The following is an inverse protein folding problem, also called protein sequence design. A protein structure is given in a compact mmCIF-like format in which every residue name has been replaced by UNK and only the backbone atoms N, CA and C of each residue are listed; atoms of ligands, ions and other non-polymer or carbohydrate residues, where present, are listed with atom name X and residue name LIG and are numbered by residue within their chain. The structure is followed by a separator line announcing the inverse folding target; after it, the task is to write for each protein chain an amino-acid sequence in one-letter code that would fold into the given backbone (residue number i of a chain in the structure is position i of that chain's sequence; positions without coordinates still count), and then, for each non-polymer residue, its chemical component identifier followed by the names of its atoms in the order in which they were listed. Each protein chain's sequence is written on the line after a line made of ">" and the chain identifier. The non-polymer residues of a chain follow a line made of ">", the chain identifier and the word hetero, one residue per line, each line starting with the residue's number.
data_IF_514007119374
#
_entry.id   IF_514007119374
#
_cell.length_a   1.000
_cell.length_b   1.000
_cell.length_c   1.000
_cell.angle_alpha   90.00
_cell.angle_beta   90.00
_cell.angle_gamma   90.00
#
_symmetry.space_group_name_H-M   'P 1'
#
loop_
_entity.id
_entity.type
_entity.pdbx_description
1 polymer ?
#
# COMPACT_ATOMS: atom_id res chain seq x y z
N UNK A 1 0.36 -15.61 21.32
CA UNK A 1 0.80 -15.86 20.79
C UNK A 1 1.59 -15.40 19.21
N UNK A 2 2.13 -15.72 18.56
CA UNK A 2 2.49 -14.55 17.31
C UNK A 2 1.57 -15.48 16.00
N UNK A 3 0.84 -14.17 15.26
CA UNK A 3 -0.61 -14.87 14.03
C UNK A 3 0.33 -16.14 13.27
N UNK A 4 -0.74 -16.89 12.76
CA UNK A 4 0.19 -17.87 12.28
C UNK A 4 -0.25 -17.22 10.77
N UNK A 5 0.39 -16.63 10.30
CA UNK A 5 0.66 -15.99 8.71
C UNK A 5 1.92 -16.96 8.15
N UNK A 6 1.33 -16.95 6.90
CA UNK A 6 2.80 -17.62 6.24
C UNK A 6 2.71 -16.80 4.97
N UNK A 7 3.81 -16.22 4.28
CA UNK A 7 4.02 -14.75 3.12
C UNK A 7 4.81 -16.42 1.92
N UNK A 8 3.85 -16.11 0.80
CA UNK A 8 5.28 -16.00 -0.47
C UNK A 8 4.87 -15.27 -1.65
N UNK A 9 6.33 -15.05 -1.90
CA UNK A 9 6.35 -14.18 -2.94
C UNK A 9 6.75 -14.40 -4.23
N UNK A 10 5.87 -13.98 -4.72
CA UNK A 10 5.93 -14.16 -6.27
C UNK A 10 6.97 -13.65 -7.01
N UNK A 11 7.18 -14.31 -7.82
CA UNK A 11 8.24 -13.86 -8.86
C UNK A 11 8.06 -13.18 -10.20
N UNK A 12 8.28 -11.67 -9.69
CA UNK A 12 7.80 -10.76 -10.22
C UNK A 12 8.59 -9.86 -9.77
N UNK A 13 10.03 -9.50 -9.98
CA UNK A 13 11.03 -8.14 -9.40
C UNK A 13 10.64 -7.25 -10.07
N UNK A 14 10.61 -6.16 -9.70
CA UNK A 14 10.71 -4.63 -10.29
C UNK A 14 10.94 -3.33 -9.91
N UNK A 15 11.24 -2.14 -10.36
CA UNK A 15 11.20 -1.46 -9.24
C UNK A 15 10.26 -0.45 -8.68
N UNK A 16 9.12 -1.10 -8.77
CA UNK A 16 7.77 -0.86 -7.95
C UNK A 16 7.15 -2.44 -7.25
N UNK A 17 7.60 -2.91 -7.48
CA UNK A 17 7.51 -4.64 -6.88
C UNK A 17 8.72 -5.30 -5.81
N UNK A 18 9.63 -4.64 -5.83
CA UNK A 18 10.69 -5.02 -5.01
C UNK A 18 11.16 -6.33 -5.89
N UNK A 19 11.37 -7.00 -4.38
CA UNK A 19 11.73 -8.88 -4.88
C UNK A 19 10.59 -9.36 -5.56
N UNK A 20 9.09 -8.93 -5.25
CA UNK A 20 8.05 -9.50 -5.89
C UNK A 20 6.69 -9.14 -5.16
N UNK A 21 5.51 -9.42 -5.80
CA UNK A 21 4.52 -9.43 -4.95
C UNK A 21 4.28 -10.21 -3.42
N UNK A 22 3.80 -9.68 -2.50
CA UNK A 22 3.52 -10.72 -1.57
C UNK A 22 2.05 -11.32 -1.30
N UNK A 23 2.19 -12.57 -1.43
CA UNK A 23 0.71 -13.28 -1.13
C UNK A 23 0.75 -13.85 0.95
N UNK A 24 -0.36 -13.39 1.38
CA UNK A 24 -0.06 -13.73 3.11
C UNK A 24 -1.26 -14.64 2.92
N UNK A 25 -1.06 -16.33 3.81
CA UNK A 25 -1.94 -17.00 4.10
C UNK A 25 -2.46 -16.79 5.54
N UNK A 26 -3.45 -16.28 5.63
CA UNK A 26 -3.59 -16.40 7.51
C UNK A 26 -4.74 -17.41 8.02
N UNK A 27 -4.02 -18.18 9.18
CA UNK A 27 -4.96 -19.15 9.75
C UNK A 27 -4.95 -20.32 9.05
N UNK A 28 -5.75 -21.22 9.83
CA UNK A 28 -6.33 -22.44 9.34
C UNK A 28 -7.27 -22.90 9.19
N UNK A 29 -7.92 -23.98 8.52
CA UNK A 29 -9.39 -25.00 8.71
C UNK A 29 -11.21 -23.91 8.47
N UNK A 30 -10.48 -23.62 7.15
CA UNK A 30 -9.74 -23.00 5.91
C UNK A 30 -9.33 -21.47 6.37
N UNK A 31 -7.63 -21.60 5.60
CA UNK A 31 -6.94 -20.14 5.43
C UNK A 31 -7.85 -18.96 4.79
N UNK A 32 -7.56 -18.00 4.79
CA UNK A 32 -7.44 -16.67 4.31
C UNK A 32 -6.31 -16.30 3.24
N UNK A 33 -7.09 -16.12 1.86
CA UNK A 33 -5.54 -15.47 1.23
C UNK A 33 -5.97 -14.34 0.84
N UNK A 34 -4.86 -13.65 1.03
CA UNK A 34 -4.54 -11.86 1.14
C UNK A 34 -3.70 -11.65 0.13
N UNK A 35 -4.42 -11.02 -0.94
CA UNK A 35 -3.66 -10.39 -2.61
C UNK A 35 -3.10 -11.69 -3.00
N UNK A 36 -3.86 -12.43 -3.77
CA UNK A 36 -3.31 -13.86 -4.50
C UNK A 36 -1.99 -13.82 -5.74
N UNK A 37 -1.32 -12.33 -6.13
CA UNK A 37 -0.46 -11.59 -6.87
C UNK A 37 -1.09 -11.79 -8.24
N UNK A 38 0.05 -11.74 -9.16
CA UNK A 38 -0.22 -11.80 -10.57
C UNK A 38 -0.53 -12.89 -11.11
N UNK A 39 -0.92 -13.07 -12.33
CA UNK A 39 -1.44 -14.11 -13.03
C UNK A 39 -0.12 -15.16 -13.47
N UNK A 40 0.59 -15.39 -12.06
CA UNK A 40 2.19 -16.63 -12.55
C UNK A 40 1.52 -18.07 -12.16
N UNK A 41 1.57 -18.74 -13.09
CA UNK A 41 0.84 -19.79 -12.71
C UNK A 41 1.89 -20.69 -11.75
N UNK A 42 3.13 -21.08 -11.49
CA UNK A 42 4.05 -21.36 -10.34
C UNK A 42 3.49 -20.41 -8.90
N UNK A 43 3.50 -18.89 -9.01
CA UNK A 43 3.28 -18.81 -7.59
C UNK A 43 1.41 -18.81 -7.31
N UNK A 44 0.58 -19.08 -8.33
CA UNK A 44 -0.44 -19.57 -8.03
C UNK A 44 -0.19 -21.46 -7.60
N UNK A 45 0.03 -21.98 -7.98
CA UNK A 45 0.11 -23.32 -7.46
C UNK A 45 1.01 -23.36 -6.32
N UNK A 46 1.77 -22.51 -5.92
CA UNK A 46 2.43 -22.47 -4.45
C UNK A 46 1.27 -22.21 -3.47
N UNK A 47 0.64 -20.77 -3.64
CA UNK A 47 -0.43 -20.59 -2.73
C UNK A 47 -1.74 -21.40 -2.62
N UNK A 48 -1.92 -22.34 -3.41
CA UNK A 48 -3.12 -23.22 -3.81
C UNK A 48 -2.57 -24.23 -3.03
N UNK A 49 -1.25 -24.74 -3.01
CA UNK A 49 -0.93 -25.99 -2.07
C UNK A 49 -0.33 -25.04 -0.73
N UNK A 50 0.28 -24.35 -0.22
CA UNK A 50 -0.25 -23.82 1.21
C UNK A 50 -1.45 -23.23 1.59
N UNK A 51 -2.36 -23.25 0.75
CA UNK A 51 -3.52 -23.03 1.37
C UNK A 51 -4.36 -24.47 1.78
N UNK A 52 -3.99 -25.69 0.46
CA UNK A 52 -4.33 -26.92 1.02
C UNK A 52 -4.13 -27.53 1.94
N UNK A 53 -2.30 -27.19 2.75
CA UNK A 53 -2.26 -27.66 3.63
C UNK A 53 -2.51 -27.07 5.04
N UNK A 54 -3.59 -26.25 5.00
CA UNK A 54 -4.38 -25.28 5.68
C UNK A 54 -5.54 -25.36 5.96
N UNK A 55 -6.37 -26.29 5.69
CA UNK A 55 -7.81 -26.98 5.12
C UNK A 55 -8.27 -26.14 3.83
N UNK A 56 -7.92 -25.36 2.69
CA UNK A 56 -7.97 -25.17 1.42
C UNK A 56 -8.53 -24.09 2.01
N UNK A 57 -9.04 -23.24 0.79
CA UNK A 57 -9.00 -21.55 0.93
C UNK A 57 -10.18 -21.33 1.08
N UNK A 58 -11.05 -20.41 2.49
CA UNK A 58 -11.94 -20.47 2.53
C UNK A 58 -12.08 -19.22 2.56
N UNK A 59 -11.48 -17.61 2.44
CA UNK A 59 -11.67 -16.67 2.18
C UNK A 59 -10.72 -15.73 1.00
N UNK A 60 -11.07 -15.18 0.22
CA UNK A 60 -9.75 -14.28 -0.79
C UNK A 60 -10.20 -12.62 -0.64
N UNK A 61 -9.33 -12.03 0.36
CA UNK A 61 -9.27 -10.91 0.04
C UNK A 61 -8.58 -9.91 -0.34
N UNK A 62 -8.99 -8.97 -0.68
CA UNK A 62 -7.34 -7.75 -1.97
C UNK A 62 -7.51 -6.72 -1.20
N UNK A 63 -6.15 -6.32 -1.02
CA UNK A 63 -6.20 -4.74 -0.51
C UNK A 63 -6.27 -3.55 -1.41
N UNK A 64 -5.95 -3.96 -2.44
CA UNK A 64 -6.32 -2.84 -3.74
C UNK A 64 -6.93 -3.64 -5.37
N UNK A 65 -6.83 -3.36 -6.52
CA UNK A 65 -7.44 -3.81 -7.33
C UNK A 65 -6.10 -4.14 -8.94
N UNK A 66 -5.04 -3.44 -8.12
CA UNK A 66 -3.67 -3.60 -9.14
C UNK A 66 -3.19 -5.08 -9.59
N UNK A 67 -3.38 -5.00 -10.80
CA UNK A 67 -2.92 -6.36 -11.28
C UNK A 67 -1.88 -7.29 -10.94
N UNK A 68 -0.68 -6.92 -10.14
CA UNK A 68 -0.27 -7.58 -9.28
C UNK A 68 -0.12 -7.94 -8.12
N UNK A 69 -1.36 -7.51 -7.59
CA UNK A 69 -2.05 -8.28 -6.47
C UNK A 69 -3.31 -9.04 -7.05
N UNK A 70 -4.19 -8.74 -7.69
CA UNK A 70 -5.55 -9.48 -8.04
C UNK A 70 -5.60 -10.67 -8.97
N UNK A 71 -4.91 -10.28 -10.32
CA UNK A 71 -4.94 -11.04 -11.67
C UNK A 71 -4.77 -12.82 -11.33
N UNK A 72 -4.39 -13.30 -9.90
CA UNK A 72 -4.21 -14.24 -9.89
C UNK A 72 -5.61 -15.03 -9.24
N UNK A 73 -6.58 -14.06 -8.82
CA UNK A 73 -8.19 -14.26 -7.88
C UNK A 73 -8.27 -15.36 -9.09
N UNK A 74 -9.12 -15.33 -10.54
CA UNK A 74 -9.66 -16.22 -11.04
C UNK A 74 -8.97 -17.80 -11.09
N UNK A 75 -7.79 -17.64 -10.77
CA UNK A 75 -7.19 -18.66 -10.82
C UNK A 75 -7.53 -19.92 -9.59
N UNK A 76 -7.35 -19.06 -8.51
CA UNK A 76 -7.82 -20.01 -7.32
C UNK A 76 -9.54 -20.32 -7.04
N UNK A 77 -10.08 -19.70 -8.22
CA UNK A 77 -11.82 -20.28 -8.36
C UNK A 77 -12.43 -20.05 -7.16
N UNK A 78 -12.32 -18.81 -6.49
CA UNK A 78 -12.93 -18.26 -5.26
C UNK A 78 -13.09 -16.96 -5.33
N UNK A 79 -14.24 -16.20 -5.43
CA UNK A 79 -14.42 -14.86 -5.44
C UNK A 79 -13.89 -14.39 -4.49
N UNK A 80 -13.18 -12.72 -4.46
CA UNK A 80 -12.78 -11.64 -3.27
C UNK A 80 -14.18 -11.18 -2.89
N UNK A 81 -14.15 -11.49 -1.35
CA UNK A 81 -14.55 -10.53 -1.11
C UNK A 81 -14.33 -9.23 -0.56
N UNK A 82 -14.83 -8.09 -0.75
CA UNK A 82 -14.82 -6.99 -0.73
C UNK A 82 -15.54 -6.10 0.81
N UNK A 83 -14.87 -6.07 2.17
CA UNK A 83 -15.66 -5.74 3.12
C UNK A 83 -15.49 -4.49 3.16
N UNK A 84 -16.46 -3.78 3.74
CA UNK A 84 -16.68 -2.51 4.56
C UNK A 84 -15.69 -2.11 5.63
N UNK A 85 -15.32 -0.88 5.68
CA UNK A 85 -14.45 -0.32 6.76
C UNK A 85 -14.95 -1.14 8.06
N UNK A 86 -14.02 -0.89 9.00
CA UNK A 86 -14.60 -1.60 10.10
C UNK A 86 -15.38 -2.88 10.49
N UNK A 87 -15.71 -3.54 8.83
CA UNK A 87 -15.93 -4.79 9.02
C UNK A 87 -15.12 -5.96 9.13
N UNK A 88 -15.64 -6.90 10.03
CA UNK A 88 -14.81 -8.16 10.62
C UNK A 88 -15.16 -9.40 9.22
N UNK A 89 -13.82 -9.98 8.65
CA UNK A 89 -14.30 -10.95 7.87
C UNK A 89 -13.25 -12.25 8.05
N UNK A 90 -13.58 -13.23 8.15
CA UNK A 90 -12.58 -14.44 8.95
C UNK A 90 -11.47 -14.07 9.92
N UNK A 91 -11.70 -13.67 10.79
CA UNK A 91 -10.71 -13.18 12.63
C UNK A 91 -10.03 -11.80 11.45
N UNK A 92 -10.03 -10.90 10.55
CA UNK A 92 -9.54 -9.62 10.49
C UNK A 92 -10.75 -8.36 10.23
N UNK A 93 -10.34 -7.51 11.06
CA UNK A 93 -10.91 -5.95 11.14
C UNK A 93 -10.12 -5.32 9.77
N UNK A 94 -11.38 -5.18 9.11
CA UNK A 94 -10.86 -3.71 7.53
C UNK A 94 -10.71 -2.61 8.05
N UNK A 95 -9.99 -1.94 7.21
CA UNK A 95 -9.47 -0.85 7.32
C UNK A 95 -9.48 -0.05 5.85
N UNK A 96 -10.26 0.74 5.75
CA UNK A 96 -10.13 1.75 4.34
C UNK A 96 -8.99 2.93 4.34
N UNK A 97 -8.48 2.56 3.47
CA UNK A 97 -7.40 3.31 3.50
C UNK A 97 -6.62 3.68 1.96
N UNK A 98 -7.95 4.62 1.14
CA UNK A 98 -7.72 4.88 0.26
C UNK A 98 -6.55 5.80 0.21
N UNK A 99 -5.59 6.39 -1.47
CA UNK A 99 -4.39 6.94 -1.78
C UNK A 99 -3.64 6.54 -2.57
N UNK A 100 -3.16 5.31 -2.05
CA UNK A 100 -2.19 4.83 -3.50
C UNK A 100 -3.06 4.05 -4.63
N UNK A 101 -4.47 3.42 -3.93
CA UNK A 101 -5.76 3.15 -4.89
C UNK A 101 -6.89 4.00 -4.03
N UNK A 102 -7.88 4.24 -4.78
CA UNK A 102 -9.08 4.38 -4.22
C UNK A 102 -9.76 3.15 -3.54
N UNK A 103 -9.84 2.15 -3.87
CA UNK A 103 -10.48 0.78 -3.35
C UNK A 103 -9.64 0.33 -2.40
N UNK A 104 -8.27 0.94 -2.06
CA UNK A 104 -7.57 0.36 -0.80
C UNK A 104 -8.07 0.21 0.32
N UNK A 105 -7.73 -1.17 0.75
CA UNK A 105 -7.82 -1.55 2.45
C UNK A 105 -6.47 -2.21 2.61
N UNK A 106 -6.58 -1.93 4.58
CA UNK A 106 -6.14 -2.58 5.27
C UNK A 106 -6.67 -3.38 5.81
N UNK A 107 -5.75 -4.75 6.54
CA UNK A 107 -6.62 -5.86 7.26
C UNK A 107 -5.59 -5.92 8.67
N UNK A 108 -6.19 -5.69 9.26
CA UNK A 108 -5.68 -5.76 10.75
C UNK A 108 -6.17 -7.22 11.57
N UNK A 109 -5.20 -7.72 12.33
CA UNK A 109 -5.31 -9.16 12.57
C UNK A 109 -4.97 -9.14 14.41
N UNK A 110 -5.77 -9.48 14.92
CA UNK A 110 -5.63 -9.34 16.56
C UNK A 110 -4.50 -9.68 16.89
N UNK A 111 -3.13 -9.62 17.17
CA UNK A 111 -1.40 -10.26 17.41
C UNK A 111 -1.85 -11.04 18.76
N UNK A 112 -3.16 -11.17 19.41
CA UNK A 112 -3.26 -11.76 20.84
C UNK A 112 -4.87 -12.59 20.92
N UNK A 113 -5.51 -11.71 19.57
CA UNK A 113 -7.00 -12.49 19.63
C UNK A 113 -7.83 -11.76 19.73
N UNK A 114 -7.75 -10.92 20.77
CA UNK A 114 -8.88 -10.10 21.49
C UNK A 114 -9.07 -8.79 20.33
N UNK A 115 -10.18 -8.70 20.29
CA UNK A 115 -10.21 -7.19 18.98
C UNK A 115 -9.96 -6.26 19.64
N UNK A 116 -9.59 -5.26 20.98
CA UNK A 116 -9.27 -4.25 21.25
C UNK A 116 -7.36 -4.58 21.45
N UNK A 117 -7.68 -5.15 21.00
CA UNK A 117 -5.74 -5.76 21.25
C UNK A 117 -4.39 -5.22 20.29
N UNK A 118 -3.68 -5.46 20.69
CA UNK A 118 -2.49 -5.09 19.63
C UNK A 118 -2.72 -6.17 17.92
N UNK A 119 -2.56 -5.07 16.91
CA UNK A 119 -2.90 -5.86 15.39
C UNK A 119 -1.32 -6.38 15.10
N UNK A 120 -1.32 -7.43 13.88
CA UNK A 120 -0.42 -7.47 12.71
C UNK A 120 -1.27 -6.53 11.98
N UNK A 121 -0.67 -6.30 10.95
CA UNK A 121 -1.86 -5.12 9.87
C UNK A 121 -0.59 -5.60 8.42
N UNK A 122 -2.17 -6.40 7.48
CA UNK A 122 -1.34 -6.28 5.94
C UNK A 122 -2.06 -4.94 5.44
N UNK A 123 -0.92 -4.25 5.05
CA UNK A 123 -0.86 -2.97 4.37
C UNK A 123 -0.89 -3.26 3.09
N UNK A 124 -0.98 -3.81 2.66
CA UNK A 124 -0.91 -3.78 0.89
C UNK A 124 0.23 -2.54 -0.01
N UNK A 125 0.05 -1.97 -0.57
CA UNK A 125 0.93 -0.65 -1.00
C UNK A 125 0.59 0.92 -0.16
N UNK A 126 0.06 0.56 0.74
CA UNK A 126 -0.21 1.80 1.89
C UNK A 126 1.34 2.17 2.19
N UNK A 127 2.10 0.76 2.80
CA UNK A 127 3.01 1.30 3.50
C UNK A 127 4.43 -0.19 2.61
N UNK A 128 5.03 -0.08 2.11
CA UNK A 128 6.27 -0.77 1.81
C UNK A 128 7.24 -1.25 3.07
N UNK A 129 7.57 -2.64 2.52
CA UNK A 129 8.75 -2.79 3.78
C UNK A 129 9.88 -2.25 3.62
N UNK A 130 10.39 -2.02 2.33
CA UNK A 130 11.60 -1.21 1.72
C UNK A 130 11.08 0.07 0.78
N UNK A 131 11.69 1.37 0.90
CA UNK A 131 11.54 2.56 -0.32
C UNK A 131 10.35 3.24 0.23
N UNK A 132 9.66 3.73 -0.85
CA UNK A 132 8.32 4.57 -0.18
C UNK A 132 7.63 3.99 -1.96
N UNK A 133 5.99 3.77 -1.54
CA UNK A 133 4.79 3.75 -2.76
C UNK A 133 4.83 4.86 -3.93
N UNK A 134 4.19 4.97 -4.54
CA UNK A 134 3.77 6.14 -5.13
C UNK A 134 2.60 6.22 -5.19
N UNK A 135 1.68 7.31 -4.97
CA UNK A 135 0.49 7.64 -4.87
C UNK A 135 0.29 8.66 -6.25
N UNK A 136 -0.66 7.59 -6.99
CA UNK A 136 -1.12 8.80 -7.85
C UNK A 136 -2.00 9.85 -7.69
N UNK A 137 -1.96 10.15 -8.78
CA UNK A 137 -3.53 11.87 -9.02
C UNK A 137 -4.60 10.75 -9.08
N UNK A 138 -5.31 11.97 -8.69
CA UNK A 138 -6.89 11.91 -8.96
C UNK A 138 -7.32 10.96 -10.46
N UNK A 139 -6.99 11.63 -11.64
CA UNK A 139 -6.93 10.71 -12.64
C UNK A 139 -6.62 9.26 -13.00
N UNK A 140 -5.83 8.64 -12.43
CA UNK A 140 -5.06 7.61 -12.05
C UNK A 140 -5.78 7.16 -10.98
N UNK A 141 -6.72 7.28 -9.83
CA UNK A 141 -7.07 6.97 -9.48
C UNK A 141 -6.44 6.82 -7.75
N UNK A 142 -5.28 7.14 -7.52
CA UNK A 142 -5.10 7.87 -6.62
C UNK A 142 -5.28 9.38 -5.74
N UNK A 143 -5.20 9.86 -4.54
CA UNK A 143 -4.94 10.90 -3.66
C UNK A 143 -3.89 10.73 -2.62
N UNK A 144 -3.14 11.90 -2.83
CA UNK A 144 -2.09 12.09 -1.46
C UNK A 144 -2.63 12.59 -0.30
N UNK A 145 -4.02 12.98 -0.37
CA UNK A 145 -4.46 14.03 0.57
C UNK A 145 -5.49 12.30 1.29
N UNK A 146 -6.16 11.47 0.27
CA UNK A 146 -6.75 10.72 1.25
C UNK A 146 -5.51 9.43 1.89
N UNK A 147 -4.44 9.15 1.29
CA UNK A 147 -3.18 8.48 1.32
C UNK A 147 -2.61 9.22 2.74
N UNK A 148 -2.47 10.32 3.16
CA UNK A 148 -2.39 11.02 4.25
C UNK A 148 -3.35 10.64 5.48
N UNK A 149 -4.34 11.06 5.24
CA UNK A 149 -5.07 10.48 6.38
C UNK A 149 -5.01 8.98 6.60
N UNK A 150 -5.02 8.02 5.46
CA UNK A 150 -5.05 6.40 5.73
C UNK A 150 -3.45 6.57 6.68
N UNK A 151 -2.48 6.70 6.20
CA UNK A 151 -1.69 6.94 7.49
C UNK A 151 -1.92 7.46 8.67
N UNK A 152 -2.19 8.74 8.98
CA UNK A 152 -2.86 9.07 10.05
C UNK A 152 -3.75 8.13 10.90
N UNK A 153 -4.73 7.12 10.39
CA UNK A 153 -5.55 6.45 10.54
C UNK A 153 -4.89 5.46 11.07
N UNK A 154 -3.75 5.07 10.44
CA UNK A 154 -3.42 3.60 10.85
C UNK A 154 -1.91 3.52 11.97
N UNK A 155 -2.06 4.79 11.96
CA UNK A 155 -0.90 5.49 13.17
C UNK A 155 -1.60 4.95 14.79
N UNK A 156 -2.86 5.26 14.14
CA UNK A 156 -4.14 5.60 16.00
C UNK A 156 -4.06 4.17 15.96
N UNK A 157 -3.61 3.19 15.90
CA UNK A 157 -4.02 1.55 16.40
C UNK A 157 -2.72 1.30 16.93
N UNK A 158 -2.65 0.37 17.76
CA UNK A 158 -1.70 -0.54 18.31
C UNK A 158 -0.99 -1.20 17.88
N UNK A 159 0.02 -1.71 17.08
CA UNK A 159 0.40 -2.28 15.62
C UNK A 159 2.18 -2.89 16.21
N UNK A 160 1.98 -4.23 15.71
CA UNK A 160 3.14 -5.37 16.44
C UNK A 160 3.94 -5.34 15.07
N UNK A 161 3.41 -5.40 14.05
CA UNK A 161 3.99 -5.57 12.73
C UNK A 161 3.38 -5.44 11.44
N UNK A 162 3.87 -4.72 10.29
CA UNK A 162 3.25 -4.51 9.00
C UNK A 162 3.71 -5.68 8.14
N UNK A 163 2.80 -6.24 7.36
CA UNK A 163 2.60 -7.53 6.31
C UNK A 163 2.59 -6.73 4.91
N UNK A 164 3.57 -6.01 4.59
CA UNK A 164 3.33 -5.23 3.44
C UNK A 164 3.30 -6.01 2.06
N UNK A 165 2.70 -5.44 0.62
CA UNK A 165 2.34 -5.79 -0.76
C UNK A 165 3.79 -6.32 -0.91
N UNK A 166 4.78 -5.56 -0.79
CA UNK A 166 6.20 -5.60 -1.43
C UNK A 166 7.35 -5.11 -0.47
N UNK A 167 8.53 -6.66 -0.52
CA UNK A 167 9.48 -6.05 0.65
C UNK A 167 9.30 -6.84 1.57
N UNK A 168 10.21 -7.32 2.63
CA UNK A 168 9.95 -7.48 3.85
C UNK A 168 9.29 -7.00 4.70
N UNK A 169 8.55 -7.87 6.19
CA UNK A 169 7.86 -7.34 7.38
C UNK A 169 8.64 -6.02 7.81
N UNK A 170 7.58 -5.10 8.35
CA UNK A 170 8.51 -4.04 9.47
C UNK A 170 7.96 -4.19 10.66
N UNK A 171 8.73 -4.51 11.87
CA UNK A 171 8.67 -4.71 12.87
C UNK A 171 9.20 -3.72 13.76
N UNK A 172 9.08 -2.13 13.67
CA UNK A 172 8.92 -1.15 14.17
C UNK A 172 7.45 -0.46 12.87
N UNK A 173 6.46 -0.30 13.06
CA UNK A 173 5.35 0.02 12.94
C UNK A 173 5.22 1.31 12.81
N UNK A 174 5.28 1.87 14.17
CA UNK A 174 5.23 3.19 14.44
C UNK A 174 5.98 4.23 13.62
N UNK A 175 7.91 4.02 14.02
CA UNK A 175 8.67 4.43 12.94
C UNK A 175 8.50 4.04 11.65
N UNK A 176 8.23 3.13 11.26
CA UNK A 176 7.52 3.30 9.54
C UNK A 176 6.76 4.54 9.15
N UNK A 177 5.68 4.17 9.76
CA UNK A 177 4.54 5.42 9.49
C UNK A 177 5.08 6.21 9.72
N UNK A 178 5.82 7.02 10.92
CA UNK A 178 5.96 8.64 10.92
C UNK A 178 7.19 8.70 9.58
N UNK A 179 7.95 7.72 9.39
CA UNK A 179 9.31 7.90 8.39
C UNK A 179 8.31 8.35 7.34
N UNK A 180 6.93 7.55 6.30
CA UNK A 180 6.13 7.87 5.30
C UNK A 180 5.74 9.31 5.23
N UNK A 181 5.32 9.64 6.72
CA UNK A 181 4.37 10.60 6.81
C UNK A 181 5.58 11.90 6.57
N UNK A 182 6.67 11.95 7.20
CA UNK A 182 8.03 12.58 7.01
C UNK A 182 8.02 12.93 6.15
N UNK A 183 8.54 11.63 4.95
CA UNK A 183 8.86 11.38 3.73
C UNK A 183 7.87 12.94 2.78
N UNK A 184 6.95 12.24 2.77
CA UNK A 184 5.73 13.23 1.93
C UNK A 184 5.40 14.72 2.23
N UNK A 185 5.50 15.05 3.71
CA UNK A 185 5.77 16.52 4.09
C UNK A 185 6.60 17.22 3.84
N UNK A 186 8.22 16.54 4.29
CA UNK A 186 9.21 17.00 3.17
C UNK A 186 9.38 17.38 2.07
N UNK A 187 9.05 16.63 1.17
CA UNK A 187 8.64 16.65 -0.44
C UNK A 187 7.82 18.15 -0.52
N UNK A 188 6.08 18.05 0.44
CA UNK A 188 5.55 19.23 -0.02
C UNK A 188 6.23 20.50 0.52
N UNK A 189 6.82 20.50 1.66
CA UNK A 189 7.39 21.79 1.89
C UNK A 189 8.65 21.84 1.06
N UNK A 190 9.28 21.19 0.11
CA UNK A 190 10.24 21.81 -0.70
C UNK A 190 9.61 21.77 -2.05
N UNK A 191 8.40 21.25 -2.08
CA UNK A 191 7.40 21.92 -3.48
C UNK A 191 7.54 23.45 -2.96
N UNK A 192 6.59 23.80 -2.33
CA UNK A 192 5.88 25.06 -1.55
C UNK A 192 6.89 25.94 -1.61
N UNK A 193 8.36 25.97 -0.92
CA UNK A 193 9.36 26.77 -1.12
C UNK A 193 9.47 26.96 -2.26
N UNK A 194 9.67 26.23 -3.29
CA UNK A 194 9.78 26.27 -4.85
C UNK A 194 9.01 26.87 -5.61
N UNK A 195 7.99 26.94 -4.93
CA UNK A 195 6.75 27.06 -5.58
C UNK A 195 6.46 29.14 -5.23
N UNK A 196 7.02 28.98 -4.02
CA UNK A 196 6.78 31.21 -3.19
C UNK A 196 8.42 31.46 -3.82
N UNK A 197 9.17 30.73 -3.91
CA UNK A 197 10.49 31.38 -4.78
C UNK A 197 10.16 32.05 -6.32
N UNK A 198 9.11 31.53 -6.51
CA UNK A 198 8.75 31.74 -8.15
C UNK A 198 8.44 30.85 -9.00
N UNK A 199 9.32 29.90 -8.58
CA UNK A 199 9.24 28.76 -9.69
C UNK A 199 7.85 27.95 -10.39
N UNK A 200 7.76 27.98 -11.53
CA UNK A 200 5.80 27.49 -12.16
C UNK A 200 6.51 26.64 -13.34
N UNK A 201 8.00 26.27 -13.40
CA UNK A 201 7.95 24.99 -14.72
C UNK A 201 7.90 23.95 -13.64
N UNK A 202 6.99 22.59 -14.33
CA UNK A 202 6.83 21.45 -13.26
C UNK A 202 8.10 20.68 -13.44
N UNK A 203 8.66 20.93 -15.02
CA UNK A 203 10.09 20.12 -14.92
C UNK A 203 11.34 20.18 -13.99
N UNK A 204 11.08 21.84 -13.60
CA UNK A 204 12.02 22.29 -12.84
C UNK A 204 11.80 21.90 -11.58
N UNK A 205 10.31 21.96 -11.02
CA UNK A 205 9.72 21.86 -9.58
C UNK A 205 10.06 19.88 -9.47
N UNK A 206 9.95 19.50 -10.56
CA UNK A 206 10.64 17.98 -10.50
C UNK A 206 12.27 17.51 -10.50
N UNK A 207 12.88 18.98 -11.04
CA UNK A 207 14.55 18.53 -11.35
C UNK A 207 15.21 19.24 -9.54
N UNK A 208 14.55 19.65 -9.26
CA UNK A 208 14.69 20.53 -7.83
C UNK A 208 14.32 19.58 -6.72
N UNK A 209 13.16 19.31 -6.65
CA UNK A 209 12.17 18.80 -5.23
C UNK A 209 12.78 17.38 -5.45
N UNK A 210 12.81 16.49 -6.46
CA UNK A 210 13.34 15.10 -6.32
C UNK A 210 14.41 14.90 -7.21
N UNK A 211 15.50 15.87 -7.09
CA UNK A 211 17.03 15.59 -7.19
C UNK A 211 17.49 14.25 -6.76
N UNK A 212 16.96 13.73 -5.86
CA UNK A 212 17.73 12.32 -5.14
C UNK A 212 17.22 11.37 -5.54
N UNK A 213 16.16 11.23 -6.73
CA UNK A 213 15.48 10.30 -7.20
C UNK A 213 16.38 9.82 -8.84
N UNK A 214 16.93 8.81 -8.21
CA UNK A 214 17.61 7.95 -9.88
C UNK A 214 16.86 8.11 -11.28
N UNK A 215 17.31 8.80 -12.41
CA UNK A 215 16.75 9.06 -13.42
C UNK A 215 15.69 7.69 -14.08
N UNK A 216 15.85 6.50 -13.62
CA UNK A 216 14.79 5.10 -14.01
C UNK A 216 13.71 5.43 -13.40
N UNK A 217 13.52 6.47 -12.29
CA UNK A 217 12.38 6.65 -11.47
C UNK A 217 11.98 7.75 -11.63
N UNK A 218 12.28 8.50 -12.50
CA UNK A 218 11.62 10.23 -12.90
C UNK A 218 10.61 10.21 -13.55
N UNK A 219 9.98 8.98 -14.31
CA UNK A 219 8.36 9.08 -14.31
C UNK A 219 7.74 8.87 -13.05
N UNK A 220 7.91 8.01 -12.06
CA UNK A 220 7.45 7.88 -10.63
C UNK A 220 7.37 8.86 -10.36
N UNK A 221 8.67 9.79 -10.13
CA UNK A 221 8.59 11.34 -9.77
C UNK A 221 7.45 12.20 -9.76
N UNK A 222 7.57 12.01 -11.22
CA UNK A 222 6.32 12.77 -11.74
C UNK A 222 5.35 12.91 -11.56
N UNK A 223 4.53 11.45 -11.74
CA UNK A 223 3.53 10.64 -11.16
C UNK A 223 3.28 11.43 -9.39
N UNK A 224 4.07 11.17 -8.41
CA UNK A 224 4.05 11.75 -7.37
C UNK A 224 3.85 13.14 -7.41
N UNK A 225 4.52 14.24 -8.16
CA UNK A 225 4.78 15.19 -7.74
C UNK A 225 3.22 16.10 -8.34
N UNK A 226 2.51 15.36 -9.20
CA UNK A 226 1.40 15.84 -9.89
C UNK A 226 0.17 15.53 -8.47
N UNK A 227 0.28 14.21 -8.27
CA UNK A 227 -0.46 14.18 -7.08
C UNK A 227 -0.59 15.29 -5.52
N UNK A 228 1.15 15.92 -5.44
CA UNK A 228 1.02 17.22 -4.48
C UNK A 228 0.59 18.05 -4.87
N UNK A 229 0.98 18.24 -6.31
CA UNK A 229 0.24 19.73 -7.05
C UNK A 229 -1.14 19.66 -6.53
N UNK A 230 -1.85 18.29 -6.72
CA UNK A 230 -3.39 18.53 -6.76
C UNK A 230 -3.71 18.60 -5.31
N UNK A 231 -2.78 17.83 -4.53
CA UNK A 231 -3.30 18.34 -2.98
C UNK A 231 -3.54 19.81 -2.60
N UNK A 232 -2.00 20.61 -3.00
CA UNK A 232 -2.00 21.48 -2.92
C UNK A 232 -3.48 22.93 -4.03
N UNK A 233 -3.53 22.34 -4.75
CA UNK A 233 -4.44 22.95 -5.49
C UNK A 233 -5.97 22.46 -4.02
N UNK A 234 -6.28 21.79 -3.86
CA UNK A 234 -7.20 21.23 -3.34
C UNK A 234 -7.34 22.07 -2.08
N UNK A 235 -5.91 22.47 -1.51
CA UNK A 235 -5.65 23.53 0.03
C UNK A 235 -6.11 24.97 -0.50
N UNK A 236 -5.96 25.40 -1.81
CA UNK A 236 -6.15 26.56 -2.56
C UNK A 236 -4.11 27.46 -2.35
N UNK A 237 -3.47 26.39 -2.06
CA UNK A 237 -1.96 26.82 -2.05
C UNK A 237 -1.14 26.56 -3.55
N UNK A 238 -1.66 25.95 -4.26
CA UNK A 238 -1.19 26.21 -5.64
C UNK A 238 -1.33 27.54 -6.52
N UNK A 239 0.20 27.86 -6.92
CA UNK A 239 -0.50 29.49 -7.84
C UNK A 239 -1.06 29.01 -9.16
N UNK A 240 -1.42 29.86 -9.68
CA UNK A 240 -2.80 30.00 -10.94
C UNK A 240 -1.98 29.43 -12.04
N UNK A 241 -0.57 30.34 -11.78
CA UNK A 241 -0.07 30.80 -12.67
C UNK A 241 1.20 29.18 -13.71
N UNK A 242 1.04 28.10 -12.94
CA UNK A 242 1.96 27.07 -13.00
C UNK A 242 2.33 26.58 -14.37
N UNK A 243 3.22 26.58 -15.26
CA UNK A 243 3.79 25.61 -16.74
C UNK A 243 3.62 24.67 -16.82
N UNK A 244 3.32 23.83 -17.63
CA UNK A 244 3.64 22.68 -18.45
C UNK A 244 5.06 22.66 -18.45
#
# INVERSE_FOLDING_TARGET
>A
MTPDVERLTAHNPGPMTLEGTNTYLVGRDPAVVIDPGPDDEAHIEAVRAAAQARGGIGTVLLTHGHGDHSEGVPALGVEPTRPADGEWVSGLRTLASPGHAEDHLCFLLPADGEEDGPYACFTGDLILGQGSTIVEPRGMGGSLRDYMDSLRRLQAFDLTVLYPGHGPEVHDPQAKIAEYIAHRREREDRLVAALERGERSRAALLAEVWDDVPDQLRGAAAIAMQAHLEKLEDEGRLPADLED
#
